data_IF_063981535227
#
_entry.id   IF_063981535227
#
_cell.length_a   1.000
_cell.length_b   1.000
_cell.length_c   1.000
_cell.angle_alpha   90.00
_cell.angle_beta   90.00
_cell.angle_gamma   90.00
#
_symmetry.space_group_name_H-M   'P 1'
#
loop_
_entity.id
_entity.type
_entity.pdbx_description
1 polymer ?
#
# COMPACT_ATOMS: atom_id res chain seq x y z
N UNK A 1 -78.94 3.26 11.18
CA UNK A 1 -77.48 2.69 10.17
C UNK A 1 -76.51 3.76 9.92
N UNK A 2 -75.48 4.28 10.89
CA UNK A 2 -74.66 5.46 10.62
C UNK A 2 -73.71 5.04 9.82
N UNK A 3 -73.46 5.57 8.60
CA UNK A 3 -72.88 5.66 7.37
C UNK A 3 -71.47 6.61 7.85
N UNK A 4 -70.43 5.82 7.82
CA UNK A 4 -69.21 6.35 7.91
C UNK A 4 -68.77 6.99 6.96
N UNK A 5 -68.32 8.32 7.08
CA UNK A 5 -67.57 8.95 5.39
C UNK A 5 -66.73 9.33 6.21
N UNK A 6 -65.87 8.16 5.31
CA UNK A 6 -64.01 8.26 5.57
C UNK A 6 -63.55 10.12 4.58
N UNK A 7 -63.19 10.94 5.18
CA UNK A 7 -62.92 11.98 4.49
C UNK A 7 -60.66 11.75 5.02
N UNK A 8 -60.49 11.84 3.41
CA UNK A 8 -58.91 11.54 3.45
C UNK A 8 -58.66 12.99 3.89
N UNK A 9 -58.06 13.28 5.20
CA UNK A 9 -56.90 14.28 5.43
C UNK A 9 -56.43 14.70 4.43
N UNK A 10 -56.75 16.01 3.87
CA UNK A 10 -55.37 16.43 3.10
C UNK A 10 -54.21 17.56 3.85
N UNK A 11 -53.44 17.08 3.81
CA UNK A 11 -52.19 17.94 4.78
C UNK A 11 -51.97 19.40 3.98
N UNK A 12 -52.05 20.22 5.39
CA UNK A 12 -52.11 21.66 4.70
C UNK A 12 -50.79 22.04 4.24
N UNK A 13 -50.41 22.47 3.58
CA UNK A 13 -49.75 23.11 3.20
C UNK A 13 -48.20 23.21 3.71
N UNK A 14 -48.00 23.81 5.27
CA UNK A 14 -47.16 23.42 6.44
C UNK A 14 -46.76 22.17 6.95
N UNK A 15 -47.84 21.04 7.14
CA UNK A 15 -46.82 19.63 6.77
C UNK A 15 -46.41 18.54 5.42
N UNK A 16 -46.61 19.43 4.36
CA UNK A 16 -46.06 19.04 2.95
C UNK A 16 -44.86 19.44 2.64
N UNK A 17 -44.83 21.37 3.67
CA UNK A 17 -43.02 21.69 3.18
C UNK A 17 -42.35 21.08 4.60
N UNK A 18 -42.95 20.83 5.65
CA UNK A 18 -41.75 20.07 6.95
C UNK A 18 -41.67 18.70 5.82
N UNK A 19 -42.63 18.13 5.18
CA UNK A 19 -42.33 16.50 4.92
C UNK A 19 -41.20 16.79 3.38
N UNK A 20 -41.23 17.62 2.80
CA UNK A 20 -40.35 18.19 2.01
C UNK A 20 -38.69 18.31 2.12
N UNK A 21 -38.84 19.56 3.46
CA UNK A 21 -37.73 19.68 3.63
C UNK A 21 -37.34 18.10 4.59
N UNK A 22 -37.72 17.17 5.19
CA UNK A 22 -37.19 16.23 5.98
C UNK A 22 -36.64 15.25 4.75
N UNK A 23 -37.40 15.11 3.45
CA UNK A 23 -36.79 13.84 2.05
C UNK A 23 -35.43 15.01 1.70
N UNK A 24 -35.60 16.29 1.44
CA UNK A 24 -34.28 16.87 1.29
C UNK A 24 -33.02 16.92 2.13
N UNK A 25 -33.18 16.68 3.43
CA UNK A 25 -32.21 16.68 4.35
C UNK A 25 -31.80 15.15 4.43
N UNK A 26 -32.86 14.10 4.06
CA UNK A 26 -32.43 12.75 4.24
C UNK A 26 -31.40 12.51 2.98
N UNK A 27 -31.89 13.79 1.86
CA UNK A 27 -31.36 13.30 0.56
C UNK A 27 -29.69 13.62 0.86
N UNK A 28 -29.77 14.38 1.28
CA UNK A 28 -28.24 15.38 1.47
C UNK A 28 -27.66 14.61 2.43
N UNK A 29 -27.92 14.06 3.24
CA UNK A 29 -27.60 13.38 4.41
C UNK A 29 -26.92 11.80 3.75
N UNK A 30 -27.40 11.30 2.81
CA UNK A 30 -27.01 10.20 2.24
C UNK A 30 -25.97 10.22 1.04
N UNK A 31 -26.33 11.44 0.12
CA UNK A 31 -24.90 11.89 -0.44
C UNK A 31 -23.56 12.72 0.33
N UNK A 32 -23.94 12.88 1.20
CA UNK A 32 -22.59 13.01 2.07
C UNK A 32 -21.87 11.85 2.44
N UNK A 33 -22.52 10.67 3.31
CA UNK A 33 -21.93 9.40 3.48
C UNK A 33 -21.75 8.97 2.10
N UNK A 34 -22.34 8.81 0.84
CA UNK A 34 -21.37 8.62 -0.44
C UNK A 34 -20.26 9.13 -0.74
N UNK A 35 -20.40 10.65 -0.92
CA UNK A 35 -19.00 11.15 -0.66
C UNK A 35 -18.01 10.70 0.26
N UNK A 36 -18.20 10.48 1.66
CA UNK A 36 -16.99 10.21 2.13
C UNK A 36 -16.73 8.81 2.06
N UNK A 37 -17.52 7.61 1.75
CA UNK A 37 -17.08 6.81 1.35
C UNK A 37 -16.45 6.03 -0.41
N UNK A 38 -16.88 7.15 -0.75
CA UNK A 38 -16.51 6.92 -2.57
C UNK A 38 -14.87 7.10 -2.83
N UNK A 39 -14.20 7.47 -2.17
CA UNK A 39 -12.80 7.52 -2.40
C UNK A 39 -12.25 5.85 -1.72
N UNK A 40 -12.42 5.17 -0.85
CA UNK A 40 -12.41 4.11 -0.21
C UNK A 40 -12.92 2.64 -1.35
N UNK A 41 -14.23 3.11 -1.80
CA UNK A 41 -15.06 2.52 -2.48
C UNK A 41 -14.03 2.38 -4.20
N UNK A 42 -13.92 3.42 -4.42
CA UNK A 42 -13.48 3.30 -5.85
C UNK A 42 -11.54 2.91 -5.64
N UNK A 43 -10.61 3.43 -4.68
CA UNK A 43 -9.43 2.80 -4.39
C UNK A 43 -9.54 0.95 -4.36
N UNK A 44 -10.71 0.77 -3.94
CA UNK A 44 -11.03 -0.69 -3.42
C UNK A 44 -11.03 -1.45 -4.90
N UNK A 45 -12.36 -0.49 -5.73
CA UNK A 45 -12.53 -1.34 -7.11
C UNK A 45 -11.28 -1.22 -7.89
N UNK A 46 -10.23 -0.26 -8.11
CA UNK A 46 -9.26 -0.14 -8.85
C UNK A 46 -8.19 -1.07 -8.27
N UNK A 47 -8.19 -1.71 -7.04
CA UNK A 47 -7.27 -2.47 -6.80
C UNK A 47 -7.54 -3.93 -7.00
N UNK A 48 -8.89 -4.11 -7.34
CA UNK A 48 -9.28 -5.52 -7.30
C UNK A 48 -9.27 -5.60 -9.40
N UNK A 49 -9.67 -4.27 -9.75
CA UNK A 49 -9.81 -4.60 -11.17
C UNK A 49 -8.48 -4.56 -12.08
N UNK A 50 -7.60 -3.71 -11.37
CA UNK A 50 -6.25 -3.46 -12.27
C UNK A 50 -5.33 -3.54 -11.67
N UNK A 51 -4.86 -4.34 -10.62
CA UNK A 51 -3.99 -4.90 -9.99
C UNK A 51 -4.35 -6.49 -9.26
N UNK A 52 -5.68 -7.19 -9.35
CA UNK A 52 -5.64 -8.09 -9.18
C UNK A 52 -5.39 -9.86 -10.45
N UNK A 53 -5.40 -9.20 -11.36
CA UNK A 53 -5.47 -9.58 -12.43
C UNK A 53 -4.40 -10.52 -13.43
N UNK A 54 -2.73 -9.62 -11.92
CA UNK A 54 -1.51 -10.37 -12.36
C UNK A 54 -1.30 -11.90 -11.81
N UNK A 55 -2.03 -12.08 -10.89
CA UNK A 55 -1.57 -13.25 -9.72
C UNK A 55 -2.83 -14.60 -9.94
N UNK A 56 -2.56 -14.91 -10.91
CA UNK A 56 -2.58 -16.97 -11.16
C UNK A 56 -1.18 -16.93 -10.54
N UNK A 57 -0.48 -17.36 -9.59
CA UNK A 57 0.59 -18.12 -9.35
C UNK A 57 -0.65 -19.33 -9.22
N UNK A 58 0.23 -20.24 -10.03
CA UNK A 58 0.37 -21.63 -9.91
C UNK A 58 0.48 -22.67 -8.80
N UNK A 59 -0.28 -21.92 -7.81
CA UNK A 59 -0.57 -23.08 -6.68
C UNK A 59 -0.63 -24.48 -6.93
N UNK A 60 0.55 -25.51 -6.74
CA UNK A 60 0.82 -27.20 -7.10
C UNK A 60 -0.09 -27.33 -5.77
N UNK A 61 -0.88 -27.67 -6.33
CA UNK A 61 -2.04 -28.68 -5.09
C UNK A 61 -1.15 -29.76 -4.14
N UNK A 62 -0.56 -29.33 -3.33
CA UNK A 62 0.05 -30.19 -2.15
C UNK A 62 0.49 -29.82 -0.95
N UNK A 63 -0.28 -29.17 -0.41
CA UNK A 63 -0.17 -28.95 1.06
C UNK A 63 -1.32 -28.92 1.83
N UNK A 64 -2.17 -29.79 1.51
CA UNK A 64 -3.17 -30.13 2.25
C UNK A 64 -3.15 -31.22 3.01
N UNK A 65 -1.71 -31.56 4.06
CA UNK A 65 -1.67 -32.49 4.68
C UNK A 65 -0.85 -32.41 6.13
N UNK A 66 -0.08 -31.03 6.06
CA UNK A 66 0.35 -30.80 7.14
C UNK A 66 0.16 -29.78 8.28
N UNK A 67 -1.08 -28.81 8.07
CA UNK A 67 -1.80 -28.17 8.89
C UNK A 67 -2.36 -28.43 9.81
N UNK A 68 -2.78 -29.84 10.16
CA UNK A 68 -4.02 -30.09 11.36
C UNK A 68 -2.98 -31.04 12.53
N UNK A 69 -2.26 -30.58 12.67
CA UNK A 69 -0.78 -30.79 13.77
C UNK A 69 -0.37 -29.38 14.74
N UNK A 70 -0.82 -28.07 14.49
CA UNK A 70 -0.25 -27.32 15.20
C UNK A 70 -1.34 -26.40 16.24
N UNK A 71 -1.31 -27.13 17.27
CA UNK A 71 -1.88 -26.78 19.19
C UNK A 71 -2.95 -25.80 18.67
N UNK A 72 -3.95 -26.25 19.62
CA UNK A 72 -4.67 -25.46 20.61
C UNK A 72 -3.60 -24.54 22.03
N UNK A 73 -3.32 -23.47 21.03
CA UNK A 73 -2.75 -22.48 22.48
C UNK A 73 -3.92 -21.68 23.10
N UNK A 74 -4.02 -22.00 24.29
CA UNK A 74 -5.08 -21.38 25.24
C UNK A 74 -5.14 -20.26 25.46
N UNK A 75 -6.63 -19.59 25.51
CA UNK A 75 -6.90 -18.74 25.66
C UNK A 75 -5.85 -17.30 25.63
N UNK A 76 -6.03 -16.31 24.94
CA UNK A 76 -5.15 -15.39 25.04
C UNK A 76 -6.18 -14.23 25.15
N UNK A 77 -6.83 -13.49 26.32
CA UNK A 77 -7.91 -12.97 26.60
C UNK A 77 -6.84 -11.69 25.62
N UNK A 78 -8.41 -11.33 24.52
CA UNK A 78 -8.24 -10.08 24.04
C UNK A 78 -8.35 -8.93 25.20
N UNK A 79 -7.10 -8.58 25.72
CA UNK A 79 -7.02 -6.84 25.71
C UNK A 79 -7.19 -6.62 24.35
N UNK A 80 -8.24 -5.50 24.00
CA UNK A 80 -8.39 -4.59 23.22
C UNK A 80 -7.23 -3.42 23.79
N UNK A 81 -5.77 -4.02 23.12
CA UNK A 81 -4.45 -2.78 23.52
C UNK A 81 -4.81 -2.01 22.59
N UNK A 82 -5.19 -0.67 22.28
CA UNK A 82 -5.10 0.52 21.74
C UNK A 82 -3.98 1.16 21.42
N UNK A 83 -3.29 0.06 21.00
CA UNK A 83 -1.62 0.50 20.76
C UNK A 83 -2.52 0.42 19.40
N UNK A 84 -2.19 1.75 18.62
CA UNK A 84 -2.79 1.92 17.19
C UNK A 84 -0.89 1.47 16.65
N UNK A 85 -0.83 0.85 16.07
CA UNK A 85 0.48 0.02 15.40
C UNK A 85 0.72 1.71 14.75
N UNK A 86 1.88 1.79 14.60
CA UNK A 86 2.57 3.19 14.58
C UNK A 86 3.07 2.57 12.89
N UNK A 87 2.82 2.73 11.43
CA UNK A 87 3.06 2.79 10.54
C UNK A 87 3.72 3.81 10.41
N UNK A 88 4.48 4.44 11.15
CA UNK A 88 5.39 5.05 10.38
C UNK A 88 6.61 4.71 10.38
N UNK A 89 6.87 3.66 10.75
CA UNK A 89 8.04 2.82 11.30
C UNK A 89 8.09 1.32 10.57
N UNK A 90 9.01 1.26 9.53
CA UNK A 90 9.58 0.35 8.49
C UNK A 90 8.57 -0.82 8.88
N UNK A 91 9.39 -1.51 10.32
CA UNK A 91 9.06 -2.42 11.06
C UNK A 91 8.11 -2.88 11.23
N UNK A 92 7.03 -1.84 11.28
CA UNK A 92 5.52 -2.45 11.47
C UNK A 92 4.75 -2.81 9.77
N UNK A 93 5.06 -2.65 8.96
CA UNK A 93 4.64 -2.82 7.87
C UNK A 93 4.39 -4.37 7.59
N UNK A 94 5.20 -5.39 7.85
CA UNK A 94 5.37 -6.87 7.24
C UNK A 94 5.10 -7.31 9.37
N UNK A 95 4.24 -8.45 9.21
CA UNK A 95 3.75 -8.97 10.40
C UNK A 95 5.15 -10.36 10.44
N UNK A 96 6.00 -10.00 11.40
CA UNK A 96 6.97 -10.61 11.78
C UNK A 96 7.98 -11.41 10.63
N UNK A 97 8.59 -10.23 9.87
CA UNK A 97 9.60 -10.77 9.46
C UNK A 97 10.23 -11.64 10.06
N UNK A 98 11.32 -12.29 9.64
CA UNK A 98 12.17 -13.36 10.43
C UNK A 98 13.96 -12.66 10.06
N UNK A 99 13.55 -11.96 10.95
CA UNK A 99 14.75 -10.87 10.49
C UNK A 99 16.38 -11.28 11.14
N UNK A 100 16.06 -12.89 11.70
CA UNK A 100 17.52 -13.39 12.12
C UNK A 100 17.54 -14.03 11.02
N UNK A 101 17.13 -14.52 9.75
CA UNK A 101 17.71 -15.26 8.70
C UNK A 101 18.51 -13.78 7.68
N UNK A 102 18.30 -12.64 8.38
CA UNK A 102 18.94 -11.66 7.42
C UNK A 102 19.83 -10.75 8.37
N UNK A 103 20.90 -11.87 8.52
CA UNK A 103 22.41 -10.96 9.17
C UNK A 103 23.08 -9.74 8.30
N UNK A 104 23.73 -8.89 9.30
CA UNK A 104 24.13 -7.91 8.54
C UNK A 104 25.19 -8.37 7.18
N UNK A 105 24.76 -8.06 5.90
CA UNK A 105 25.58 -8.20 5.11
C UNK A 105 26.44 -6.50 5.22
N UNK A 106 27.59 -6.66 5.12
CA UNK A 106 28.65 -5.59 5.26
C UNK A 106 27.99 -4.82 3.76
N UNK A 107 27.21 -4.10 4.36
CA UNK A 107 26.41 -3.02 3.23
C UNK A 107 27.80 -1.95 3.28
N UNK A 108 29.27 -1.78 3.68
CA UNK A 108 29.55 -0.68 3.70
C UNK A 108 29.23 0.52 4.35
N UNK A 109 30.45 1.65 4.60
CA UNK A 109 29.74 2.97 4.77
C UNK A 109 28.49 3.59 4.37
N UNK A 110 27.89 2.91 3.28
CA UNK A 110 26.38 3.56 2.61
C UNK A 110 25.14 3.35 3.69
N UNK A 111 25.21 4.78 3.98
CA UNK A 111 23.79 5.23 4.73
C UNK A 111 22.54 5.74 3.97
N UNK A 112 22.85 6.40 3.04
CA UNK A 112 21.77 7.08 2.01
C UNK A 112 22.51 7.21 0.74
N UNK A 113 20.99 7.16 -0.09
CA UNK A 113 21.36 7.10 -1.87
C UNK A 113 19.55 7.98 -1.84
N UNK A 114 19.92 8.52 -3.20
CA UNK A 114 18.91 9.44 -4.22
C UNK A 114 17.80 8.20 -4.94
N UNK A 115 16.88 8.26 -4.92
CA UNK A 115 15.70 8.22 -5.56
C UNK A 115 14.78 9.21 -6.44
N UNK A 116 14.65 8.70 -8.04
CA UNK A 116 14.15 9.74 -9.04
C UNK A 116 13.10 8.64 -9.62
N UNK A 117 11.94 9.18 -9.80
CA UNK A 117 10.69 8.35 -10.27
C UNK A 117 10.29 9.22 -11.19
N UNK A 118 10.72 9.73 -12.75
CA UNK A 118 9.86 10.80 -13.33
C UNK A 118 8.30 10.90 -13.84
N UNK A 119 8.31 9.85 -14.20
CA UNK A 119 6.65 9.22 -14.41
C UNK A 119 6.07 9.76 -13.55
N UNK A 120 6.19 10.02 -12.10
CA UNK A 120 5.15 10.47 -10.50
C UNK A 120 5.83 11.33 -10.60
N UNK A 121 6.89 12.49 -10.62
CA UNK A 121 7.25 13.34 -10.10
C UNK A 121 8.19 13.52 -9.14
N UNK A 122 8.66 12.41 -8.79
CA UNK A 122 9.65 12.38 -7.13
C UNK A 122 10.75 12.23 -8.07
N UNK A 123 11.61 13.37 -7.57
CA UNK A 123 12.87 13.41 -7.81
C UNK A 123 13.73 13.93 -6.27
N UNK A 124 15.09 13.35 -6.58
CA UNK A 124 16.24 13.45 -5.43
C UNK A 124 15.22 13.44 -4.23
N UNK A 125 14.49 12.15 -4.05
CA UNK A 125 14.10 11.74 -2.78
C UNK A 125 15.28 10.63 -1.99
N UNK A 126 15.13 11.26 -0.50
CA UNK A 126 16.30 10.52 -0.19
C UNK A 126 15.42 9.57 0.36
N UNK A 127 16.55 7.99 0.47
CA UNK A 127 16.83 7.02 0.43
C UNK A 127 17.88 6.30 2.10
N UNK A 128 16.98 5.91 3.42
CA UNK A 128 18.23 6.06 4.01
C UNK A 128 18.07 3.92 3.85
N UNK A 129 19.32 4.02 4.01
CA UNK A 129 19.25 2.13 4.50
C UNK A 129 19.50 1.54 5.78
N UNK A 130 18.43 0.69 5.94
CA UNK A 130 18.20 0.15 7.57
C UNK A 130 17.27 1.42 8.26
N UNK A 131 16.83 2.14 8.03
CA UNK A 131 16.25 3.28 8.46
C UNK A 131 14.87 3.00 8.94
N UNK A 132 14.24 3.55 9.97
CA UNK A 132 12.92 3.27 10.53
C UNK A 132 11.90 4.18 10.62
N UNK A 133 12.19 5.22 10.12
CA UNK A 133 11.29 6.85 9.90
C UNK A 133 10.98 7.07 8.18
N UNK A 134 9.32 6.47 8.08
CA UNK A 134 8.81 6.69 6.82
C UNK A 134 8.39 8.20 6.75
N UNK A 135 8.42 9.42 7.42
CA UNK A 135 8.35 10.36 7.40
C UNK A 135 9.49 11.22 6.83
N UNK A 136 10.59 11.20 7.56
CA UNK A 136 11.52 11.64 6.85
C UNK A 136 12.19 11.41 6.19
N UNK A 137 11.80 9.69 5.28
CA UNK A 137 12.72 9.33 4.06
C UNK A 137 11.71 8.46 3.67
N UNK A 138 12.22 7.90 2.45
CA UNK A 138 12.28 6.52 1.87
C UNK A 138 13.01 5.44 2.52
N UNK A 139 12.21 4.60 3.44
CA UNK A 139 13.52 3.40 3.53
C UNK A 139 13.79 2.23 2.62
N UNK A 140 14.92 2.40 2.81
CA UNK A 140 15.35 1.03 2.24
C UNK A 140 15.32 -0.14 3.27
N UNK A 141 14.61 -1.10 3.43
CA UNK A 141 14.04 -1.95 4.39
C UNK A 141 14.93 -3.36 4.07
N UNK A 142 15.12 -4.17 5.61
CA UNK A 142 16.37 -4.91 5.68
C UNK A 142 17.46 -4.77 4.38
N UNK A 143 18.09 -3.89 4.59
CA UNK A 143 19.07 -3.89 3.57
C UNK A 143 20.16 -4.39 3.08
N UNK A 144 20.31 -5.98 2.46
CA UNK A 144 21.49 -6.88 2.17
C UNK A 144 22.37 -7.02 0.77
N UNK A 145 21.91 -5.65 -0.10
CA UNK A 145 22.48 -5.72 -0.94
C UNK A 145 22.50 -4.29 -1.75
N UNK A 146 23.19 -3.19 -1.68
CA UNK A 146 23.19 -2.32 -2.63
C UNK A 146 22.82 -2.12 -3.88
N UNK A 147 21.87 -1.11 -4.36
CA UNK A 147 21.85 -0.18 -5.49
C UNK A 147 22.90 -0.98 -6.42
N UNK A 148 22.52 -1.35 -7.68
CA UNK A 148 23.25 -1.98 -9.37
C UNK A 148 24.07 -3.26 -8.66
N UNK A 149 24.24 -3.83 -7.79
CA UNK A 149 24.65 -5.14 -7.24
C UNK A 149 23.69 -6.04 -7.59
N UNK A 150 23.93 -7.36 -7.83
CA UNK A 150 22.87 -8.90 -7.20
C UNK A 150 21.91 -9.12 -6.17
N UNK A 151 20.96 -9.33 -5.98
CA UNK A 151 20.24 -8.85 -5.14
C UNK A 151 18.76 -7.98 -5.38
N UNK A 152 18.14 -8.29 -4.25
CA UNK A 152 16.90 -7.43 -3.74
C UNK A 152 17.11 -6.14 -3.10
N UNK A 153 16.28 -4.51 -3.29
CA UNK A 153 16.38 -3.98 -2.85
C UNK A 153 15.38 -3.26 -2.83
N UNK A 154 14.52 -3.91 -1.21
CA UNK A 154 13.25 -3.03 -0.84
C UNK A 154 13.26 -1.96 -0.24
N UNK A 155 12.69 -0.81 -1.28
CA UNK A 155 12.14 0.82 -0.47
C UNK A 155 10.73 0.63 -0.15
N UNK A 156 10.90 1.25 0.77
CA UNK A 156 9.28 1.76 1.90
C UNK A 156 9.02 3.26 1.56
N UNK A 157 7.75 3.27 1.44
CA UNK A 157 7.35 4.73 1.02
C UNK A 157 5.47 4.90 1.56
N UNK A 158 5.41 5.63 2.22
CA UNK A 158 4.40 6.54 2.54
C UNK A 158 3.29 6.52 1.79
N UNK A 159 2.10 6.01 1.45
CA UNK A 159 1.05 6.64 0.62
C UNK A 159 -0.13 6.92 1.45
N UNK A 160 -0.72 7.91 0.63
CA UNK A 160 -2.06 8.70 1.26
C UNK A 160 -2.97 8.75 0.04
N UNK A 161 -3.99 9.60 0.15
CA UNK A 161 -5.30 10.03 -0.42
C UNK A 161 -4.45 10.26 -1.32
N UNK A 162 -5.00 10.47 -2.60
CA UNK A 162 -4.33 11.33 -4.16
C UNK A 162 -4.72 12.30 -3.58
N UNK A 163 -5.89 12.84 -3.28
CA UNK A 163 -6.33 14.24 -3.00
C UNK A 163 -5.38 15.32 -2.39
N UNK A 164 -4.44 14.50 -1.71
CA UNK A 164 -3.64 15.15 -0.50
C UNK A 164 -1.89 15.11 -0.78
N UNK A 165 -1.98 14.53 -1.90
CA UNK A 165 -0.28 14.45 -2.69
C UNK A 165 0.05 15.63 -3.10
N UNK A 166 1.13 15.83 -2.58
CA UNK A 166 2.60 16.68 -2.63
C UNK A 166 3.85 16.21 -3.37
N UNK A 167 4.38 16.47 -4.51
CA UNK A 167 5.69 16.19 -5.03
C UNK A 167 6.77 15.85 -3.61
N UNK A 168 7.51 15.41 -3.50
CA UNK A 168 8.58 15.21 -2.86
C UNK A 168 8.26 15.22 -0.96
N UNK A 169 6.80 15.22 -0.76
CA UNK A 169 6.63 14.93 0.66
C UNK A 169 6.58 13.44 1.12
N UNK A 170 7.61 12.99 1.83
CA UNK A 170 7.55 12.03 2.46
C UNK A 170 6.03 10.57 2.93
N UNK A 171 5.42 11.95 3.57
CA UNK A 171 3.76 11.25 3.84
C UNK A 171 3.55 10.95 3.04
N UNK A 172 3.25 11.21 1.24
CA UNK A 172 2.76 10.88 0.34
C UNK A 172 3.45 10.33 -0.64
N UNK A 173 4.99 10.32 -0.53
CA UNK A 173 6.01 10.18 -1.36
C UNK A 173 5.59 9.04 -2.28
N UNK A 174 4.86 7.82 -2.18
CA UNK A 174 4.29 6.36 -3.06
C UNK A 174 3.00 6.50 -3.16
N UNK A 175 2.46 7.14 -3.41
CA UNK A 175 0.52 7.54 -3.68
C UNK A 175 0.71 7.46 -4.84
N UNK A 176 1.29 7.67 -5.87
CA UNK A 176 1.67 7.32 -7.45
C UNK A 176 2.23 6.06 -7.67
N UNK A 177 3.31 5.56 -6.85
CA UNK A 177 3.88 4.27 -7.06
C UNK A 177 3.20 2.99 -7.80
N UNK A 178 1.85 2.52 -7.29
CA UNK A 178 0.74 1.60 -7.67
C UNK A 178 0.47 2.25 -9.02
N UNK A 179 0.63 2.89 -9.84
CA UNK A 179 -0.02 3.61 -11.14
C UNK A 179 1.76 3.38 -12.34
N UNK A 180 2.33 3.17 -11.85
CA UNK A 180 3.92 2.57 -12.41
C UNK A 180 3.24 1.38 -13.40
N UNK A 181 3.81 1.18 -14.53
CA UNK A 181 3.50 0.50 -15.53
C UNK A 181 4.74 -0.21 -16.12
N UNK A 182 4.40 -1.57 -16.74
CA UNK A 182 6.02 -2.66 -17.12
C UNK A 182 6.48 -0.99 -18.17
N UNK A 183 7.76 -1.30 -18.41
CA UNK A 183 8.37 -0.26 -19.31
C UNK A 183 8.91 0.94 -18.47
N UNK A 184 8.14 1.57 -17.37
CA UNK A 184 8.54 2.76 -16.51
C UNK A 184 9.84 2.68 -15.69
N UNK A 185 10.67 3.87 -16.16
CA UNK A 185 12.38 3.78 -15.57
C UNK A 185 12.21 4.51 -14.05
N UNK A 186 12.86 3.75 -13.26
CA UNK A 186 13.24 4.32 -11.75
C UNK A 186 14.89 4.78 -12.01
N UNK A 187 15.17 5.70 -11.42
CA UNK A 187 16.78 6.19 -11.10
C UNK A 187 17.11 5.90 -9.73
N UNK A 188 18.38 5.20 -9.41
CA UNK A 188 18.82 5.91 -7.79
C UNK A 188 20.08 5.81 -8.30
N UNK A 189 20.72 6.91 -7.62
CA UNK A 189 21.99 8.03 -7.72
C UNK A 189 22.60 7.84 -6.10
N UNK A 190 23.80 6.53 -6.35
CA UNK A 190 24.24 6.00 -5.01
C UNK A 190 25.89 6.36 -5.51
N UNK A 191 26.81 7.15 -4.47
CA UNK A 191 28.18 7.60 -4.70
C UNK A 191 28.85 8.16 -6.31
N UNK A 192 27.90 9.03 -6.70
CA UNK A 192 27.62 9.63 -8.26
C UNK A 192 27.59 8.67 -8.87
N UNK A 193 26.78 7.29 -9.02
CA UNK A 193 26.73 6.18 -9.96
C UNK A 193 25.05 6.27 -10.09
N UNK A 194 24.87 6.49 -11.38
CA UNK A 194 23.31 6.34 -11.58
C UNK A 194 22.90 5.03 -12.28
N UNK A 195 21.79 4.29 -11.61
CA UNK A 195 21.32 3.00 -11.64
C UNK A 195 20.00 3.33 -12.01
N UNK A 196 19.87 2.53 -13.34
CA UNK A 196 18.66 2.72 -13.99
C UNK A 196 18.20 1.29 -14.11
N UNK A 197 16.59 1.54 -13.47
CA UNK A 197 15.48 0.10 -13.22
C UNK A 197 14.54 0.42 -14.16
N UNK A 198 14.50 -0.97 -14.47
CA UNK A 198 12.99 -0.92 -15.35
C UNK A 198 11.65 -1.40 -14.60
N UNK A 199 10.31 -1.53 -14.52
CA UNK A 199 9.11 -1.88 -14.05
C UNK A 199 8.93 -3.21 -14.82
N UNK A 200 8.99 -4.00 -13.92
CA UNK A 200 8.75 -5.58 -15.22
C UNK A 200 6.97 -6.13 -14.50
N UNK A 201 6.88 -5.49 -13.03
CA UNK A 201 6.13 -6.91 -13.01
C UNK A 201 5.32 -5.76 -11.55
N UNK A 202 3.99 -5.82 -11.15
CA UNK A 202 3.58 -5.35 -9.87
C UNK A 202 2.40 -6.76 -9.50
N UNK A 203 2.69 -6.31 -8.22
CA UNK A 203 1.67 -7.86 -7.57
C UNK A 203 0.92 -6.58 -6.34
N UNK A 204 0.07 -7.33 -5.62
CA UNK A 204 -0.27 -6.68 -4.01
C UNK A 204 -0.37 -7.33 -3.27
N UNK A 205 0.09 -7.67 -2.11
CA UNK A 205 0.13 -8.64 -1.04
C UNK A 205 -0.63 -8.15 0.29
N UNK A 206 -0.67 -9.25 0.82
CA UNK A 206 -1.46 -8.78 2.43
C UNK A 206 0.29 -8.39 3.45
N UNK A 207 -0.50 -8.45 4.44
CA UNK A 207 0.95 -8.14 5.45
C UNK A 207 1.77 -9.06 6.08
N UNK A 208 0.53 -10.61 6.28
CA UNK A 208 1.43 -11.64 6.50
C UNK A 208 2.29 -12.62 4.88
N UNK A 209 2.49 -11.97 3.54
CA UNK A 209 3.05 -12.41 2.84
C UNK A 209 4.30 -11.59 2.95
N UNK A 210 4.79 -12.45 3.75
CA UNK A 210 6.37 -12.07 4.14
C UNK A 210 7.52 -12.76 3.22
N UNK A 211 7.02 -13.46 2.40
CA UNK A 211 8.07 -13.69 1.31
C UNK A 211 8.20 -12.91 -0.10
N UNK A 212 7.69 -12.02 -0.44
CA UNK A 212 7.97 -10.80 -1.01
C UNK A 212 9.13 -9.94 -0.86
N UNK A 213 9.56 -9.93 0.26
CA UNK A 213 11.09 -9.82 0.83
C UNK A 213 11.95 -10.38 1.01
N UNK A 214 11.84 -11.46 0.68
CA UNK A 214 13.04 -12.63 0.49
C UNK A 214 14.19 -12.24 -0.90
N UNK A 215 15.54 -12.51 -0.49
CA UNK A 215 16.44 -12.04 -1.03
C UNK A 215 16.18 -13.09 -2.66
N UNK A 216 16.80 -12.37 -3.80
CA UNK A 216 17.43 -13.05 -4.78
C UNK A 216 18.54 -12.73 -5.45
N UNK A 217 19.42 -13.64 -5.76
CA UNK A 217 20.13 -12.74 -5.99
C UNK A 217 20.88 -13.63 -7.63
N UNK A 218 20.13 -14.10 -8.58
CA UNK A 218 20.25 -14.33 -10.13
C UNK A 218 20.55 -12.93 -10.34
N UNK A 219 20.16 -11.61 -10.31
CA UNK A 219 20.01 -10.29 -10.71
C UNK A 219 19.54 -9.16 -9.79
N UNK A 220 19.87 -7.96 -10.29
CA UNK A 220 19.67 -6.74 -9.33
C UNK A 220 18.13 -6.65 -10.03
N UNK A 221 17.52 -6.50 -8.67
CA UNK A 221 16.08 -6.33 -7.98
C UNK A 221 15.92 -4.90 -7.45
N UNK A 222 15.23 -3.94 -7.60
CA UNK A 222 14.36 -3.23 -6.88
C UNK A 222 13.21 -3.06 -6.37
N UNK A 223 12.23 -3.15 -5.42
CA UNK A 223 11.13 -3.15 -5.13
C UNK A 223 10.54 -2.28 -4.46
N UNK A 224 9.17 -1.21 -4.95
CA UNK A 224 8.68 -0.04 -4.70
C UNK A 224 7.44 -0.79 -3.67
N UNK A 225 7.18 -0.81 -2.41
CA UNK A 225 5.97 -0.82 -1.18
C UNK A 225 5.72 0.13 -0.75
N UNK A 226 4.49 -0.07 -1.15
CA UNK A 226 3.73 1.10 -0.40
C UNK A 226 2.02 0.67 0.05
N UNK A 227 1.63 1.09 0.60
CA UNK A 227 -0.05 0.66 1.22
C UNK A 227 -0.85 1.49 0.21
N UNK A 228 -1.74 0.23 -0.08
CA UNK A 228 -2.85 -0.17 -0.59
C UNK A 228 -4.26 -0.51 -0.13
N UNK A 229 -5.24 -0.27 -0.10
CA UNK A 229 -5.49 0.91 -1.14
C UNK A 229 -5.64 2.34 -0.46
N UNK A 230 -5.36 3.34 -1.23
CA UNK A 230 -4.69 4.78 -0.73
C UNK A 230 -5.54 5.26 0.28
N UNK A 231 -4.62 6.14 1.90
CA UNK A 231 -5.32 6.34 3.14
C UNK A 231 -5.77 4.95 3.66
N UNK A 232 -5.34 3.97 3.78
CA UNK A 232 -5.12 2.51 4.68
C UNK A 232 -4.04 1.72 4.13
N UNK A 233 -3.93 1.06 5.60
CA UNK A 233 -3.26 -0.07 5.85
C UNK A 233 -2.85 -1.39 5.61
N UNK A 234 -4.57 -1.86 4.29
CA UNK A 234 -4.66 -3.07 4.61
C UNK A 234 -4.31 -4.07 3.50
N UNK A 235 -3.63 -3.82 2.57
CA UNK A 235 -2.04 -4.43 1.93
C UNK A 235 -1.15 -3.56 1.88
N UNK A 236 -0.31 -4.27 0.68
CA UNK A 236 1.01 -3.39 0.20
C UNK A 236 0.93 -3.66 -1.43
N UNK A 237 1.29 -2.61 -2.32
CA UNK A 237 1.45 -3.12 -3.43
C UNK A 237 2.97 -2.81 -3.69
N UNK A 238 3.50 -3.97 -4.29
CA UNK A 238 5.02 -4.13 -4.72
C UNK A 238 4.95 -3.78 -6.16
N UNK A 239 5.76 -3.25 -6.36
CA UNK A 239 5.93 -2.47 -7.70
C UNK A 239 7.41 -3.44 -8.27
N UNK A 240 7.70 -3.85 -8.89
CA UNK A 240 8.90 -4.97 -9.42
C UNK A 240 10.03 -4.72 -10.25
N UNK A 241 10.77 -4.09 -10.04
CA UNK A 241 11.79 -3.56 -11.51
C UNK A 241 13.47 -4.14 -11.64
N UNK A 242 13.84 -4.09 -12.57
CA UNK A 242 14.94 -4.56 -12.59
C UNK A 242 16.12 -3.65 -12.99
N UNK A 243 17.05 -3.89 -12.90
CA UNK A 243 18.55 -3.56 -13.25
C UNK A 243 18.41 -3.49 -14.79
N UNK A 244 18.04 -2.52 -15.61
CA UNK A 244 18.75 -2.44 -17.22
C UNK A 244 19.84 -2.44 -17.26
N UNK A 245 20.18 -3.31 -18.00
CA UNK A 245 21.80 -3.39 -18.63
C UNK A 245 21.97 -2.41 -19.49
N UNK A 246 23.05 -1.65 -19.55
CA UNK A 246 23.07 -0.59 -20.14
C UNK A 246 23.52 -1.62 -21.71
N UNK A 247 23.05 -1.38 -22.96
CA UNK A 247 23.41 -1.87 -24.26
C UNK A 247 25.24 -1.97 -24.30
N UNK A 248 25.45 -2.39 -24.22
CA UNK A 248 26.86 -2.15 -24.92
C UNK A 248 27.06 -1.96 -26.02
#
# INVERSE_FOLDING_TARGET
>A
MALYSYRKQIFGPKKTFLVAISYISMTLGSLFLFWSFYPVLASEFYTRVFLDNSVKAAVTDNVTSAVEKANLVQGTTNKFSTNLVDYSKASNWFVSPNVEQFGPEELGDIKEYVLDIPKIGISNARVVVNGEDLFGSVVHYLARTLPGKRGKVSLFGHSSLLQLYKPNNYEHIFSYVPFLEKGDVIYVTMQGAKYTYEVYDKIVVKPEEVDVLDQQYDDAYLDLITCVPHGTYLKRAVIKAKLKQLGS
#
